data_IF_149815208657
#
_entry.id   IF_149815208657
#
_cell.length_a   1.000
_cell.length_b   1.000
_cell.length_c   1.000
_cell.angle_alpha   90.00
_cell.angle_beta   90.00
_cell.angle_gamma   90.00
#
_symmetry.space_group_name_H-M   'P 1'
#
loop_
_entity.id
_entity.type
_entity.pdbx_description
1 polymer ?
#
# COMPACT_ATOMS: atom_id res chain seq x y z
N UNK A 1 -16.19 -7.36 31.05
CA UNK A 1 -15.56 -6.11 30.46
C UNK A 1 -14.53 -5.80 31.16
N UNK A 2 -13.38 -5.12 30.82
CA UNK A 2 -12.41 -5.09 31.76
C UNK A 2 -12.21 -3.29 32.65
N UNK A 3 -13.33 -3.44 32.84
CA UNK A 3 -13.47 -2.03 34.10
C UNK A 3 -14.18 -2.52 35.09
N UNK A 4 -13.48 -3.49 36.05
CA UNK A 4 -13.94 -3.32 37.02
C UNK A 4 -12.68 -3.28 38.45
N UNK A 5 -13.23 -1.78 38.65
CA UNK A 5 -12.73 -0.98 39.36
C UNK A 5 -11.58 -1.51 40.61
N UNK A 6 -10.31 -2.71 40.94
CA UNK A 6 -9.68 -2.90 41.95
C UNK A 6 -8.73 -2.47 42.67
N UNK A 7 -8.55 -2.00 43.72
CA UNK A 7 -6.91 -1.74 44.15
C UNK A 7 -6.02 -1.95 43.84
N UNK A 8 -6.11 -3.15 43.20
CA UNK A 8 -4.38 -3.68 43.03
C UNK A 8 -4.13 -3.65 41.69
N UNK A 9 -3.25 -3.12 41.14
CA UNK A 9 -2.00 -3.06 40.39
C UNK A 9 -1.20 -1.76 40.58
N UNK A 10 0.07 -2.19 40.35
CA UNK A 10 1.28 -1.78 40.80
C UNK A 10 1.66 -1.65 39.81
N UNK A 11 1.42 -0.23 38.58
CA UNK A 11 2.21 -0.17 37.36
C UNK A 11 1.62 1.03 36.64
N UNK A 12 2.75 1.88 36.13
CA UNK A 12 2.53 2.85 35.37
C UNK A 12 1.70 2.95 34.15
N UNK A 13 0.28 3.92 34.21
CA UNK A 13 -0.92 3.83 33.54
C UNK A 13 -0.08 5.10 32.63
N UNK A 14 0.40 5.54 31.62
CA UNK A 14 0.90 6.37 30.72
C UNK A 14 -0.78 6.84 30.04
N UNK A 15 -2.09 6.28 30.61
CA UNK A 15 -3.53 7.09 29.92
C UNK A 15 -3.07 8.67 29.73
N UNK A 16 -3.32 8.81 28.66
CA UNK A 16 -4.03 10.35 27.93
C UNK A 16 -5.09 11.12 28.75
N UNK A 17 -4.69 11.23 29.88
CA UNK A 17 -5.89 11.79 30.59
C UNK A 17 -5.18 13.29 31.36
N UNK A 18 -4.21 13.88 30.81
CA UNK A 18 -3.62 15.15 30.72
C UNK A 18 -4.69 16.15 29.26
N UNK A 19 -5.51 15.37 28.98
CA UNK A 19 -6.35 16.23 28.39
C UNK A 19 -7.54 16.20 29.07
N UNK A 20 -8.14 15.92 30.17
CA UNK A 20 -8.94 15.95 30.80
C UNK A 20 -9.18 17.12 31.56
N UNK A 21 -7.98 17.74 32.06
CA UNK A 21 -8.28 19.31 32.46
C UNK A 21 -8.59 20.40 31.31
N UNK A 22 -8.20 20.45 30.23
CA UNK A 22 -8.44 21.14 28.74
C UNK A 22 -10.32 21.39 28.81
N UNK A 23 -11.08 19.89 28.95
CA UNK A 23 -12.91 20.21 29.21
C UNK A 23 -12.79 20.96 30.33
N UNK A 24 -11.76 21.21 32.00
CA UNK A 24 -12.36 21.91 32.24
C UNK A 24 -12.06 23.52 32.39
N UNK A 25 -10.98 24.25 31.26
CA UNK A 25 -10.79 25.12 30.92
C UNK A 25 -12.15 26.48 30.61
N UNK A 26 -12.21 27.38 31.37
CA UNK A 26 -13.16 28.28 31.14
C UNK A 26 -13.23 29.09 30.02
N UNK A 27 -11.93 29.50 29.35
CA UNK A 27 -11.78 29.80 27.79
C UNK A 27 -12.29 29.15 27.08
N UNK A 28 -11.78 27.58 27.46
CA UNK A 28 -11.93 26.29 25.96
C UNK A 28 -13.31 26.37 26.11
N UNK A 29 -14.28 26.19 27.23
CA UNK A 29 -15.69 26.07 26.67
C UNK A 29 -16.40 27.19 26.52
N UNK A 30 -15.91 28.21 26.55
CA UNK A 30 -15.90 29.81 25.80
C UNK A 30 -15.88 29.73 24.44
N UNK A 31 -14.96 28.94 23.94
CA UNK A 31 -14.17 28.97 22.71
C UNK A 31 -15.37 27.85 21.96
N UNK A 32 -15.46 26.82 22.29
CA UNK A 32 -16.63 25.87 22.02
C UNK A 32 -17.86 26.46 21.85
N UNK A 33 -18.40 27.46 22.30
CA UNK A 33 -19.62 27.58 22.64
C UNK A 33 -19.70 28.47 21.52
N UNK A 34 -18.77 29.44 21.13
CA UNK A 34 -18.70 30.48 19.41
C UNK A 34 -18.40 29.44 19.01
N UNK A 35 -17.94 28.33 18.68
CA UNK A 35 -17.87 27.50 17.50
C UNK A 35 -19.50 27.25 16.84
N UNK A 36 -19.78 27.55 15.46
CA UNK A 36 -21.41 27.60 14.89
C UNK A 36 -20.32 26.35 13.64
N UNK A 37 -21.67 25.35 14.08
CA UNK A 37 -21.89 24.70 13.20
C UNK A 37 -22.21 24.96 11.79
N UNK A 38 -21.12 25.28 10.98
CA UNK A 38 -21.56 25.47 9.55
C UNK A 38 -22.38 24.29 9.11
N UNK A 39 -23.73 24.44 8.90
CA UNK A 39 -24.82 23.39 7.85
C UNK A 39 -24.09 23.60 7.07
N UNK A 40 -23.60 22.25 6.36
CA UNK A 40 -22.93 22.08 4.97
C UNK A 40 -23.92 22.86 3.73
N UNK A 41 -23.58 23.35 3.66
CA UNK A 41 -24.41 24.43 2.32
C UNK A 41 -24.98 23.13 1.53
N UNK A 42 -26.70 23.41 1.08
CA UNK A 42 -27.33 22.43 0.62
C UNK A 42 -27.25 23.17 -0.87
N UNK A 43 -26.29 21.69 -1.23
CA UNK A 43 -25.25 21.72 -2.56
C UNK A 43 -26.73 21.04 -3.50
N UNK A 44 -27.76 21.94 -3.94
CA UNK A 44 -28.68 21.08 -4.77
C UNK A 44 -28.13 20.63 -6.04
N UNK A 45 -27.66 19.38 -6.30
CA UNK A 45 -26.88 18.36 -7.32
C UNK A 45 -28.17 18.79 -8.27
N UNK A 46 -27.48 18.72 -9.55
CA UNK A 46 -28.70 18.54 -10.47
C UNK A 46 -28.71 16.68 -10.87
N UNK A 47 -27.83 16.24 -10.58
CA UNK A 47 -27.60 14.82 -10.54
C UNK A 47 -29.42 14.00 -10.31
N UNK A 48 -30.05 13.52 -11.63
CA UNK A 48 -30.59 12.27 -11.14
C UNK A 48 -29.88 11.47 -10.30
N UNK A 49 -30.18 11.13 -9.41
CA UNK A 49 -29.78 9.77 -8.80
C UNK A 49 -30.98 8.85 -9.23
N UNK A 50 -30.19 7.51 -9.82
CA UNK A 50 -30.99 6.34 -10.67
C UNK A 50 -30.72 5.24 -9.06
N UNK A 51 -31.55 4.82 -8.31
CA UNK A 51 -31.30 3.51 -7.69
C UNK A 51 -30.44 2.32 -8.36
N UNK A 52 -29.52 1.89 -8.07
CA UNK A 52 -28.84 0.77 -8.58
C UNK A 52 -29.80 -0.26 -8.37
N UNK A 53 -30.35 -0.81 -9.08
CA UNK A 53 -30.80 -2.53 -9.09
C UNK A 53 -30.53 -3.25 -7.75
N UNK A 54 -31.27 -3.39 -6.99
CA UNK A 54 -30.93 -4.33 -5.49
C UNK A 54 -31.35 -5.25 -6.03
N UNK A 55 -30.40 -6.60 -5.69
CA UNK A 55 -30.72 -7.84 -5.75
C UNK A 55 -29.82 -9.01 -6.81
N UNK A 56 -28.48 -8.68 -6.92
CA UNK A 56 -27.55 -9.56 -7.46
C UNK A 56 -27.12 -10.38 -6.12
N UNK A 57 -26.73 -11.28 -6.53
CA UNK A 57 -26.07 -11.90 -5.47
C UNK A 57 -24.61 -11.49 -4.90
N UNK A 58 -24.60 -11.08 -3.49
CA UNK A 58 -23.13 -10.57 -3.27
C UNK A 58 -21.52 -11.26 -3.93
N UNK A 59 -20.77 -10.81 -4.04
CA UNK A 59 -19.72 -11.49 -4.13
C UNK A 59 -18.63 -12.28 -3.50
N UNK A 60 -18.93 -13.71 -3.82
CA UNK A 60 -18.77 -14.56 -3.34
C UNK A 60 -17.51 -14.07 -2.06
N UNK A 61 -16.25 -13.64 -3.29
CA UNK A 61 -14.95 -13.63 -2.96
C UNK A 61 -14.74 -12.04 -2.84
N UNK A 62 -13.99 -11.17 -1.57
CA UNK A 62 -13.51 -9.78 -1.12
C UNK A 62 -12.08 -9.92 -1.20
N UNK A 63 -11.50 -9.27 -1.91
CA UNK A 63 -10.29 -8.79 -1.93
C UNK A 63 -10.27 -7.38 -1.35
N UNK A 64 -9.02 -7.15 -0.03
CA UNK A 64 -8.65 -6.23 0.51
C UNK A 64 -7.28 -6.06 0.54
N UNK A 65 -6.25 -4.87 -0.26
CA UNK A 65 -5.01 -4.79 -0.14
C UNK A 65 -4.84 -3.35 0.69
N UNK A 66 -3.77 -3.59 1.72
CA UNK A 66 -3.22 -2.14 2.54
C UNK A 66 -1.48 -2.44 2.37
N UNK A 67 -1.62 -1.53 2.49
CA UNK A 67 -0.10 -1.33 2.80
C UNK A 67 0.40 -0.04 3.61
N UNK A 68 1.23 -0.77 4.19
CA UNK A 68 2.55 0.84 5.33
C UNK A 68 4.00 1.18 4.79
N UNK A 69 4.37 1.83 5.25
CA UNK A 69 5.40 2.52 4.74
C UNK A 69 6.43 2.95 6.29
N UNK A 70 6.92 2.34 6.45
CA UNK A 70 7.80 3.41 7.84
C UNK A 70 9.25 3.60 7.23
N UNK A 71 9.59 4.55 7.37
CA UNK A 71 11.00 5.51 7.43
C UNK A 71 11.85 5.31 8.39
N UNK A 72 12.76 4.52 8.50
CA UNK A 72 14.08 5.14 9.51
C UNK A 72 14.91 5.78 9.35
N UNK A 73 15.34 7.13 10.50
CA UNK A 73 17.00 8.04 9.68
C UNK A 73 17.07 7.66 10.93
N UNK A 74 18.84 8.27 10.61
CA UNK A 74 19.62 8.66 11.69
C UNK A 74 20.04 9.73 12.38
N UNK A 75 19.83 9.30 13.43
CA UNK A 75 20.01 10.74 14.41
C UNK A 75 21.08 11.62 14.17
N UNK A 76 22.17 11.09 13.73
CA UNK A 76 23.91 11.82 12.99
C UNK A 76 23.84 12.06 11.67
N UNK A 77 24.23 12.89 11.79
CA UNK A 77 25.37 12.92 10.56
C UNK A 77 26.90 12.33 9.73
N UNK A 78 26.44 11.66 8.44
CA UNK A 78 25.61 11.81 7.64
C UNK A 78 24.49 11.34 7.81
N UNK A 79 23.01 11.80 7.52
CA UNK A 79 21.90 11.30 8.05
C UNK A 79 21.50 10.50 6.88
N UNK A 80 21.11 9.12 7.12
CA UNK A 80 20.98 8.27 6.62
C UNK A 80 19.15 7.62 6.82
N UNK A 81 18.60 7.55 5.29
CA UNK A 81 17.63 6.57 5.78
C UNK A 81 16.97 5.64 4.38
N UNK A 82 16.16 5.07 5.37
CA UNK A 82 15.85 3.36 4.63
C UNK A 82 14.31 3.76 5.27
N UNK A 83 13.20 3.24 3.79
CA UNK A 83 11.95 3.14 4.13
C UNK A 83 11.40 1.55 4.07
N UNK A 84 11.05 1.29 5.12
CA UNK A 84 10.21 -0.38 4.92
C UNK A 84 8.88 0.09 4.27
N UNK A 85 8.41 -0.96 3.20
CA UNK A 85 7.31 -0.88 2.61
C UNK A 85 7.10 -2.31 2.73
N UNK A 86 5.31 -2.62 3.60
CA UNK A 86 5.07 -4.10 3.56
C UNK A 86 3.52 -3.79 2.90
N UNK A 87 3.05 -4.23 2.18
CA UNK A 87 1.98 -4.95 1.41
C UNK A 87 0.95 -6.05 1.94
N UNK A 88 -0.24 -6.01 2.19
CA UNK A 88 -0.77 -7.17 2.56
C UNK A 88 -2.39 -7.03 1.30
N UNK A 89 -2.34 -8.65 1.15
CA UNK A 89 -3.64 -8.46 0.48
C UNK A 89 -4.31 -9.67 1.07
N UNK A 90 -5.46 -9.68 1.14
CA UNK A 90 -6.26 -10.37 1.88
C UNK A 90 -7.57 -10.69 1.72
N UNK A 91 -7.91 -11.92 1.05
CA UNK A 91 -8.85 -13.12 0.36
C UNK A 91 -9.84 -13.21 1.52
N UNK A 92 -11.52 -12.71 1.33
CA UNK A 92 -12.23 -13.26 2.08
C UNK A 92 -13.31 -13.79 1.63
N UNK A 93 -13.39 -15.23 1.99
CA UNK A 93 -14.92 -15.45 1.33
C UNK A 93 -16.00 -15.64 2.33
N UNK A 94 -16.73 -14.84 1.71
CA UNK A 94 -17.97 -14.56 2.20
C UNK A 94 -19.08 -15.88 2.72
N UNK A 95 -19.11 -17.04 2.24
CA UNK A 95 -19.39 -17.53 2.48
C UNK A 95 -19.17 -18.61 3.87
N UNK A 96 -17.90 -18.74 3.83
CA UNK A 96 -17.10 -19.20 5.21
C UNK A 96 -17.63 -18.47 6.05
N UNK A 97 -17.41 -17.11 6.23
CA UNK A 97 -17.65 -15.90 7.05
C UNK A 97 -18.95 -15.88 7.81
N UNK A 98 -20.18 -16.04 6.59
CA UNK A 98 -21.30 -16.26 6.83
C UNK A 98 -21.86 -17.34 7.68
N UNK A 99 -21.25 -18.02 7.73
CA UNK A 99 -21.05 -19.64 9.33
C UNK A 99 -21.12 -19.00 10.21
N UNK A 100 -20.07 -17.94 10.83
CA UNK A 100 -19.76 -17.66 12.32
C UNK A 100 -20.65 -16.63 12.51
N UNK A 101 -20.78 -16.77 13.91
CA UNK A 101 -21.46 -15.65 14.67
C UNK A 101 -20.93 -14.08 14.27
N UNK A 102 -21.91 -13.35 13.82
CA UNK A 102 -21.44 -12.17 13.39
C UNK A 102 -21.57 -11.37 14.73
N UNK A 103 -21.68 -11.39 15.73
CA UNK A 103 -21.95 -11.01 17.14
C UNK A 103 -20.49 -10.93 18.14
N UNK A 104 -20.03 -12.79 17.52
CA UNK A 104 -19.30 -13.41 18.70
C UNK A 104 -18.69 -14.08 17.82
N UNK A 105 -17.77 -14.09 16.96
CA UNK A 105 -17.13 -15.22 16.36
C UNK A 105 -15.68 -15.55 16.85
N UNK A 106 -16.03 -17.56 16.87
CA UNK A 106 -15.45 -18.42 17.55
C UNK A 106 -13.89 -18.36 17.06
N UNK A 107 -12.69 -17.14 18.01
CA UNK A 107 -11.73 -16.87 17.47
C UNK A 107 -10.64 -17.88 16.65
N UNK A 108 -10.72 -19.31 16.86
CA UNK A 108 -10.21 -20.32 16.26
C UNK A 108 -10.84 -20.61 14.83
N UNK A 109 -12.45 -20.71 14.42
CA UNK A 109 -12.83 -21.07 13.49
C UNK A 109 -12.19 -19.32 12.79
N UNK A 110 -12.58 -18.28 13.15
CA UNK A 110 -11.97 -17.07 12.52
C UNK A 110 -10.57 -17.26 11.86
N UNK A 111 -9.72 -17.68 12.68
CA UNK A 111 -8.13 -18.01 12.35
C UNK A 111 -7.80 -18.97 11.24
N UNK A 112 -8.38 -20.21 11.14
CA UNK A 112 -8.85 -20.87 10.68
C UNK A 112 -9.08 -20.57 9.10
N UNK A 113 -9.97 -20.17 8.97
CA UNK A 113 -10.80 -19.04 7.79
C UNK A 113 -10.02 -18.47 7.00
N UNK A 114 -8.94 -17.50 8.01
CA UNK A 114 -7.52 -16.78 7.74
C UNK A 114 -7.04 -17.43 7.10
N UNK A 115 -6.08 -18.06 8.22
CA UNK A 115 -4.34 -18.86 7.47
C UNK A 115 -4.28 -18.54 6.00
N UNK A 116 -5.07 -18.73 5.22
CA UNK A 116 -4.88 -18.97 3.68
C UNK A 116 -5.12 -17.75 2.92
N UNK A 117 -5.98 -16.78 3.96
CA UNK A 117 -6.18 -15.70 3.18
C UNK A 117 -5.38 -14.59 3.21
N UNK A 118 -4.26 -14.52 4.01
CA UNK A 118 -3.57 -13.49 3.38
C UNK A 118 -2.28 -13.53 2.88
N UNK A 119 -1.81 -12.81 2.36
CA UNK A 119 -0.48 -12.71 1.34
C UNK A 119 0.22 -11.32 1.97
N UNK A 120 1.15 -11.27 2.57
CA UNK A 120 2.00 -10.39 2.96
C UNK A 120 3.06 -10.33 2.13
N UNK A 121 3.32 -9.19 1.77
CA UNK A 121 5.02 -8.62 0.89
C UNK A 121 5.45 -7.66 1.64
N UNK A 122 6.92 -7.35 1.78
CA UNK A 122 8.05 -6.55 2.30
C UNK A 122 9.17 -6.25 1.53
N UNK A 123 9.36 -4.83 1.05
CA UNK A 123 10.33 -4.64 0.83
C UNK A 123 11.00 -3.22 1.42
N UNK A 124 12.32 -2.82 1.46
CA UNK A 124 12.87 -1.82 1.78
C UNK A 124 13.84 -1.10 0.25
N UNK A 125 13.33 -0.08 0.73
CA UNK A 125 13.85 1.19 -0.52
C UNK A 125 14.88 2.35 0.01
N UNK A 126 16.38 2.12 -0.25
CA UNK A 126 17.39 3.67 -0.15
C UNK A 126 16.61 4.41 0.00
N UNK A 127 17.07 5.52 0.74
CA UNK A 127 16.30 7.33 0.65
C UNK A 127 17.40 8.16 0.19
N UNK A 128 17.52 8.60 1.56
CA UNK A 128 19.21 9.62 1.55
C UNK A 128 20.06 8.78 2.42
N UNK A 129 21.18 9.10 1.64
CA UNK A 129 22.61 9.00 2.84
C UNK A 129 22.98 7.39 2.54
N UNK A 130 21.84 6.79 1.70
CA UNK A 130 22.42 5.09 1.72
C UNK A 130 22.49 4.23 0.34
N UNK A 131 23.75 3.80 -0.34
CA UNK A 131 23.56 3.23 -1.87
C UNK A 131 24.01 2.14 -1.74
N UNK A 132 24.03 1.57 -2.83
CA UNK A 132 24.94 0.19 -3.27
C UNK A 132 25.96 0.82 -3.79
N UNK A 133 27.40 0.20 -3.44
CA UNK A 133 28.57 1.01 -3.94
C UNK A 133 28.83 0.13 -5.30
N UNK A 134 28.53 1.38 -6.13
CA UNK A 134 28.63 1.61 -8.01
C UNK A 134 27.57 1.24 -8.71
N UNK A 135 26.49 1.63 -8.08
CA UNK A 135 25.14 1.77 -8.51
C UNK A 135 24.49 3.11 -8.15
N UNK A 136 23.65 3.79 -8.87
CA UNK A 136 23.08 4.53 -8.58
C UNK A 136 21.87 4.54 -7.78
N UNK A 137 21.33 5.02 -6.82
CA UNK A 137 20.40 4.95 -6.13
C UNK A 137 19.17 4.66 -7.31
N UNK A 138 18.80 5.62 -7.85
CA UNK A 138 17.42 5.12 -9.19
C UNK A 138 17.41 3.72 -9.62
N UNK A 139 19.06 3.53 -9.88
CA UNK A 139 18.84 2.63 -10.42
C UNK A 139 18.42 1.12 -9.28
N UNK A 140 19.19 1.03 -7.81
CA UNK A 140 18.85 0.33 -7.23
C UNK A 140 17.78 0.62 -6.71
N UNK A 141 16.84 1.19 -6.42
CA UNK A 141 15.56 1.43 -6.47
C UNK A 141 14.68 0.62 -7.56
N UNK A 142 15.00 0.76 -8.87
CA UNK A 142 14.41 0.01 -9.85
C UNK A 142 14.81 -1.33 -10.07
N UNK A 143 16.02 -1.95 -9.87
CA UNK A 143 16.23 -3.65 -9.08
C UNK A 143 15.88 -3.97 -7.83
N UNK A 144 15.51 -2.94 -7.13
CA UNK A 144 14.51 -3.91 -5.92
C UNK A 144 13.26 -3.61 -6.04
N UNK A 145 12.78 -2.99 -6.93
CA UNK A 145 11.23 -3.29 -7.06
C UNK A 145 11.27 -4.34 -7.83
N UNK A 146 11.43 -4.61 -8.98
CA UNK A 146 12.17 -5.79 -9.83
C UNK A 146 12.15 -7.60 -8.57
N UNK A 147 13.01 -7.06 -8.14
CA UNK A 147 13.57 -8.26 -6.95
C UNK A 147 12.63 -8.44 -6.02
N UNK A 148 12.13 -7.37 -5.49
CA UNK A 148 10.88 -7.52 -4.83
C UNK A 148 9.21 -8.35 -5.45
N UNK A 149 8.58 -7.54 -6.39
CA UNK A 149 7.92 -8.35 -7.68
C UNK A 149 8.82 -10.21 -7.62
N UNK A 150 9.23 -10.58 -7.56
CA UNK A 150 10.14 -12.25 -8.07
C UNK A 150 10.23 -12.67 -6.95
N UNK A 151 10.05 -12.20 -5.61
CA UNK A 151 10.34 -12.72 -4.21
C UNK A 151 9.50 -13.95 -4.00
N UNK A 152 10.67 -15.06 -3.99
CA UNK A 152 10.61 -16.11 -3.72
C UNK A 152 9.53 -16.72 -2.61
N UNK A 153 9.69 -15.84 -1.63
CA UNK A 153 8.56 -16.34 -0.61
C UNK A 153 7.41 -16.23 -0.41
N UNK A 154 7.07 -15.56 -1.86
CA UNK A 154 5.67 -15.75 -2.73
C UNK A 154 5.08 -16.03 -3.78
N UNK A 155 6.63 -17.17 -3.78
CA UNK A 155 6.88 -17.90 -5.21
C UNK A 155 6.62 -16.90 -6.15
N UNK A 156 6.89 -16.02 -6.56
CA UNK A 156 6.93 -15.06 -7.35
C UNK A 156 5.77 -14.89 -7.79
N UNK A 157 4.33 -15.02 -7.15
CA UNK A 157 2.99 -14.39 -8.11
C UNK A 157 2.63 -12.98 -7.85
N UNK A 158 3.26 -12.09 -7.66
CA UNK A 158 3.17 -10.70 -7.67
C UNK A 158 3.63 -10.66 -9.87
N UNK A 159 5.21 -11.08 -9.85
CA UNK A 159 5.66 -10.66 -10.98
C UNK A 159 4.93 -11.89 -11.70
N UNK A 160 4.34 -12.98 -11.61
CA UNK A 160 3.68 -13.87 -12.82
C UNK A 160 2.31 -13.14 -13.13
N UNK A 161 1.74 -12.49 -11.80
CA UNK A 161 0.38 -12.02 -12.41
C UNK A 161 0.54 -10.60 -13.34
N UNK A 162 1.90 -9.75 -12.81
CA UNK A 162 2.43 -8.61 -13.96
C UNK A 162 2.65 -9.57 -14.93
N UNK A 163 3.43 -10.30 -15.41
CA UNK A 163 3.21 -10.77 -16.62
C UNK A 163 2.11 -11.92 -17.22
N UNK A 164 1.23 -12.33 -16.66
CA UNK A 164 0.03 -12.66 -17.10
C UNK A 164 -0.75 -10.76 -17.70
N UNK A 165 -1.28 -10.20 -16.87
CA UNK A 165 -1.25 -9.23 -17.26
C UNK A 165 -0.26 -8.41 -18.42
N UNK A 166 0.52 -8.17 -18.59
CA UNK A 166 1.54 -7.53 -19.39
C UNK A 166 1.38 -8.04 -21.21
N UNK A 167 1.43 -9.39 -20.58
CA UNK A 167 1.02 -10.29 -22.08
C UNK A 167 0.20 -10.11 -22.26
N UNK A 168 -0.97 -10.23 -21.67
CA UNK A 168 -2.59 -10.70 -21.68
C UNK A 168 -2.68 -12.18 -22.11
N UNK A 169 -1.79 -13.18 -20.99
CA UNK A 169 -1.60 -14.57 -21.66
C UNK A 169 -3.55 -15.29 -21.34
N UNK A 170 -4.45 -14.71 -20.85
CA UNK A 170 -5.71 -15.30 -20.74
C UNK A 170 -5.75 -15.12 -22.45
N UNK A 171 -5.52 -14.42 -23.55
CA UNK A 171 -6.07 -14.42 -24.78
C UNK A 171 -5.44 -15.78 -25.56
N UNK A 172 -4.56 -16.22 -25.03
CA UNK A 172 -3.93 -17.64 -25.80
C UNK A 172 -3.15 -17.15 -26.95
N UNK A 173 -2.73 -15.73 -26.78
CA UNK A 173 -1.92 -15.04 -28.21
C UNK A 173 -0.46 -14.29 -27.63
N UNK A 174 0.51 -15.25 -28.43
CA UNK A 174 1.73 -14.37 -27.95
C UNK A 174 2.04 -12.91 -28.49
N UNK A 175 1.61 -11.92 -27.57
CA UNK A 175 1.35 -10.73 -27.35
C UNK A 175 2.77 -10.31 -27.09
N UNK A 176 3.29 -9.02 -27.53
CA UNK A 176 4.41 -8.18 -26.54
C UNK A 176 3.75 -7.25 -25.41
N UNK A 177 4.40 -6.97 -24.54
CA UNK A 177 4.08 -6.47 -23.07
C UNK A 177 3.96 -4.71 -23.83
N UNK A 178 2.59 -3.88 -22.95
CA UNK A 178 2.59 -2.38 -23.81
C UNK A 178 3.85 -1.85 -23.77
N UNK A 179 3.80 -0.97 -24.46
CA UNK A 179 4.64 0.29 -24.50
C UNK A 179 5.32 1.00 -23.19
N UNK A 180 6.34 1.51 -23.29
CA UNK A 180 6.92 2.51 -21.94
C UNK A 180 7.81 3.49 -22.28
N UNK A 181 7.87 4.37 -21.46
CA UNK A 181 8.60 4.96 -21.74
C UNK A 181 10.23 4.92 -20.99
N UNK A 182 11.47 4.96 -22.06
CA UNK A 182 12.76 4.30 -20.95
C UNK A 182 13.08 5.02 -19.49
N UNK A 183 13.38 4.85 -18.36
CA UNK A 183 13.40 5.58 -17.14
C UNK A 183 15.24 6.36 -17.42
N UNK A 184 15.55 6.26 -18.45
CA UNK A 184 17.28 6.52 -18.57
C UNK A 184 17.13 7.92 -19.77
N UNK A 185 16.43 7.43 -21.02
CA UNK A 185 16.49 8.77 -22.12
C UNK A 185 14.84 9.31 -22.08
N UNK A 186 13.91 8.73 -21.93
CA UNK A 186 12.55 9.01 -21.37
C UNK A 186 11.96 8.93 -22.81
N UNK A 187 12.66 7.92 -23.79
CA UNK A 187 12.03 7.66 -25.50
C UNK A 187 10.91 6.67 -25.22
N UNK A 188 10.22 6.37 -26.10
CA UNK A 188 9.14 5.41 -26.19
C UNK A 188 9.69 4.32 -26.35
N UNK A 189 9.56 3.46 -25.58
CA UNK A 189 9.95 1.89 -25.93
C UNK A 189 8.71 0.90 -26.77
N UNK A 190 8.66 0.43 -27.26
CA UNK A 190 7.49 -0.58 -27.87
C UNK A 190 7.10 -1.87 -26.94
N UNK A 191 7.65 -1.52 -26.19
CA UNK A 191 7.41 -3.09 -25.44
C UNK A 191 8.24 -3.92 -25.21
N UNK A 192 8.35 -5.30 -24.61
CA UNK A 192 9.28 -6.15 -24.72
C UNK A 192 8.55 -7.13 -25.61
N UNK A 193 9.23 -8.31 -26.15
CA UNK A 193 8.68 -9.17 -26.48
C UNK A 193 7.90 -10.69 -25.71
N UNK A 194 7.22 -11.02 -26.29
CA UNK A 194 5.98 -12.45 -25.41
C UNK A 194 7.37 -12.73 -24.03
N UNK A 195 6.89 -12.87 -22.95
CA UNK A 195 7.32 -13.24 -21.64
C UNK A 195 8.76 -13.09 -21.30
N UNK A 196 9.34 -12.06 -22.11
CA UNK A 196 10.58 -11.48 -21.79
C UNK A 196 10.99 -11.16 -19.99
N UNK A 197 11.91 -11.00 -19.56
CA UNK A 197 11.65 -10.38 -18.08
C UNK A 197 12.14 -8.98 -18.14
N UNK A 198 13.03 -8.88 -18.90
CA UNK A 198 13.62 -7.53 -19.08
C UNK A 198 14.62 -7.59 -20.39
N UNK A 199 14.93 -6.21 -20.91
CA UNK A 199 15.44 -5.55 -22.62
C UNK A 199 16.80 -4.89 -22.03
N UNK A 200 16.78 -4.02 -23.23
CA UNK A 200 17.79 -3.10 -23.11
C UNK A 200 17.00 -1.63 -24.22
N UNK A 201 17.00 -0.45 -23.63
CA UNK A 201 16.38 0.37 -24.52
C UNK A 201 17.05 0.62 -26.12
N UNK A 202 16.41 0.52 -27.49
CA UNK A 202 16.71 0.77 -28.61
C UNK A 202 18.06 1.90 -28.71
N UNK A 203 17.02 3.34 -27.78
CA UNK A 203 18.08 4.46 -28.01
C UNK A 203 19.20 4.58 -27.63
N UNK A 204 18.82 4.30 -26.20
CA UNK A 204 20.68 4.63 -25.40
C UNK A 204 21.52 3.51 -24.91
N UNK A 205 20.88 2.20 -25.07
CA UNK A 205 21.78 0.70 -24.65
C UNK A 205 21.21 0.48 -23.61
N UNK A 206 20.54 1.34 -21.94
CA UNK A 206 20.82 0.63 -20.99
C UNK A 206 19.59 0.17 -20.74
N UNK A 207 19.64 -0.84 -19.49
CA UNK A 207 19.07 -2.00 -19.04
C UNK A 207 17.64 -1.48 -18.40
N UNK A 208 16.77 -2.51 -19.16
CA UNK A 208 14.99 -2.38 -18.98
C UNK A 208 14.85 -3.47 -17.99
N UNK A 209 13.87 -2.86 -16.91
CA UNK A 209 12.88 -4.03 -16.17
C UNK A 209 11.48 -3.93 -16.61
N UNK A 210 11.08 -5.45 -16.73
CA UNK A 210 9.32 -4.95 -16.99
C UNK A 210 9.12 -4.44 -16.17
N UNK A 211 9.34 -4.93 -14.91
CA UNK A 211 8.87 -3.62 -14.08
C UNK A 211 8.59 -2.11 -13.83
N UNK A 212 9.59 -2.03 -15.17
CA UNK A 212 9.78 -0.14 -15.42
C UNK A 212 8.67 0.12 -15.86
N UNK A 213 7.82 -0.53 -16.33
CA UNK A 213 5.83 -0.29 -17.28
C UNK A 213 5.27 0.33 -16.34
N UNK A 214 5.34 -0.21 -15.13
CA UNK A 214 4.83 0.34 -13.88
C UNK A 214 5.03 1.87 -13.17
N UNK A 215 6.02 2.09 -13.89
CA UNK A 215 6.23 3.49 -13.01
C UNK A 215 6.79 3.58 -11.18
N UNK A 216 6.87 2.82 -10.82
CA UNK A 216 6.83 2.91 -9.34
C UNK A 216 8.48 3.69 -8.81
N UNK A 217 9.22 3.42 -10.18
CA UNK A 217 10.51 4.26 -9.96
C UNK A 217 10.27 5.72 -9.85
N UNK A 218 9.32 6.22 -10.80
CA UNK A 218 8.94 7.51 -11.04
C UNK A 218 8.70 8.25 -9.73
N UNK A 219 8.15 8.24 -9.04
CA UNK A 219 7.73 8.72 -7.54
C UNK A 219 9.31 9.18 -6.66
N UNK A 220 10.54 8.21 -7.39
CA UNK A 220 11.76 8.05 -6.12
C UNK A 220 12.70 8.60 -7.04
N UNK A 221 12.66 10.11 -7.61
CA UNK A 221 13.52 11.36 -7.81
C UNK A 221 13.93 11.84 -6.34
N UNK A 222 15.08 11.94 -6.94
CA UNK A 222 16.02 12.73 -6.11
C UNK A 222 15.06 14.11 -5.05
N UNK A 223 14.47 14.60 -5.46
CA UNK A 223 13.59 15.71 -5.41
C UNK A 223 11.75 15.52 -5.17
N UNK A 224 12.04 14.26 -4.91
CA UNK A 224 10.25 13.71 -4.65
C UNK A 224 10.13 13.18 -2.98
N UNK A 225 11.14 12.95 -2.14
CA UNK A 225 10.68 13.04 -1.02
C UNK A 225 10.11 14.36 -0.40
N UNK A 226 8.70 14.32 -0.28
CA UNK A 226 8.52 15.75 0.41
C UNK A 226 8.98 15.83 1.66
N UNK A 227 9.62 16.99 2.06
CA UNK A 227 9.71 17.59 3.32
C UNK A 227 8.32 17.32 3.93
N UNK A 228 8.20 16.50 4.71
CA UNK A 228 6.70 16.84 5.52
C UNK A 228 7.03 18.05 6.40
N UNK A 229 5.61 18.63 5.89
CA UNK A 229 5.38 20.12 6.97
C UNK A 229 5.37 19.39 8.11
#
# INVERSE_FOLDING_TARGET
>A
MPYQGGKRLSGERASKLGHLDVVKSELVNELIQQFEDQQPALIESPANWVPIPDGESPLRLIFAVDGSKQTIRSDFPPYKELSFVKTALLRLDQRAIAKLDPVAPHPMALRDIMSDSAMYHATVLPLKGVSIKGQSNYDTIRRIIFDSMRDHSLNAEPYKTLKWLAYEKWTGQKKASPGFDCPHCQEEVAGFPFDQDEGTCEHCGEHLYLTDMIGFHLEMGEDAAPDSV
#
